data_IF_199038480245
#
_entry.id   IF_199038480245
#
_cell.length_a   1.000
_cell.length_b   1.000
_cell.length_c   1.000
_cell.angle_alpha   90.00
_cell.angle_beta   90.00
_cell.angle_gamma   90.00
#
_symmetry.space_group_name_H-M   'P 1'
#
loop_
_entity.id
_entity.type
_entity.pdbx_description
1 polymer ?
#
# COMPACT_ATOMS: atom_id res chain seq x y z
N UNK A 1 4.90 -18.47 -2.25
CA UNK A 1 4.77 -16.77 -2.48
C UNK A 1 6.47 -16.71 -3.97
N UNK A 2 7.40 -16.91 -2.63
CA UNK A 2 8.93 -17.01 -3.07
C UNK A 2 9.10 -17.97 -4.75
N UNK A 3 8.63 -19.69 -4.52
CA UNK A 3 8.77 -20.45 -5.41
C UNK A 3 7.98 -19.89 -6.56
N UNK A 4 7.03 -18.77 -6.56
CA UNK A 4 5.73 -18.66 -7.81
C UNK A 4 6.39 -17.43 -8.59
N UNK A 5 7.79 -16.54 -7.68
CA UNK A 5 8.39 -15.78 -8.36
C UNK A 5 8.89 -15.74 -9.69
N UNK A 6 9.29 -14.88 -10.41
CA UNK A 6 8.57 -13.96 -10.61
C UNK A 6 7.14 -13.56 -10.93
N UNK A 7 6.09 -12.59 -10.42
CA UNK A 7 5.05 -12.12 -10.68
C UNK A 7 5.04 -11.18 -11.90
N UNK A 8 3.99 -11.41 -12.92
CA UNK A 8 3.94 -10.93 -14.09
C UNK A 8 3.25 -9.16 -13.82
N UNK A 9 2.25 -8.89 -12.84
CA UNK A 9 1.50 -8.26 -12.57
C UNK A 9 0.86 -8.06 -11.29
N UNK A 10 0.32 -6.89 -10.39
CA UNK A 10 -0.51 -6.96 -8.92
C UNK A 10 -1.42 -8.18 -9.12
N UNK A 11 -2.26 -8.30 -10.09
CA UNK A 11 -3.23 -9.29 -10.56
C UNK A 11 -2.56 -10.80 -10.66
N UNK A 12 -1.25 -11.21 -11.04
CA UNK A 12 -1.47 -12.23 -11.04
C UNK A 12 -0.53 -12.40 -9.73
N UNK A 13 -0.23 -11.66 -8.73
CA UNK A 13 -0.04 -11.90 -7.24
C UNK A 13 -0.55 -11.93 -6.64
N UNK A 14 -2.21 -11.23 -6.82
CA UNK A 14 -3.43 -11.31 -6.10
C UNK A 14 -3.73 -12.59 -6.12
N UNK A 15 -3.86 -12.70 -6.99
CA UNK A 15 -4.94 -14.06 -7.56
C UNK A 15 -4.00 -15.47 -7.25
N UNK A 16 -2.42 -15.42 -7.05
CA UNK A 16 -2.05 -16.55 -6.87
C UNK A 16 -2.38 -16.82 -5.37
N UNK A 17 -1.80 -15.60 -4.47
CA UNK A 17 -2.25 -15.96 -2.97
C UNK A 17 -3.48 -15.90 -2.78
N UNK A 18 -4.95 -15.60 -3.33
CA UNK A 18 -6.10 -15.91 -3.49
C UNK A 18 -6.31 -17.52 -3.37
N UNK A 19 -6.07 -18.44 -4.54
CA UNK A 19 -5.88 -19.59 -4.80
C UNK A 19 -5.02 -19.85 -3.16
N UNK A 20 -3.91 -19.60 -3.27
CA UNK A 20 -2.79 -20.26 -2.00
C UNK A 20 -4.20 -20.71 -1.03
N UNK A 21 -4.35 -19.11 -0.65
CA UNK A 21 -5.15 -18.96 0.84
C UNK A 21 -6.02 -19.52 0.93
N UNK A 22 -7.32 -19.79 0.15
CA UNK A 22 -8.49 -20.32 0.16
C UNK A 22 -8.61 -22.18 -0.24
N UNK A 23 -7.94 -22.11 -1.39
CA UNK A 23 -7.78 -23.51 -1.52
C UNK A 23 -6.62 -24.74 -0.97
N UNK A 24 -5.42 -24.13 -1.58
CA UNK A 24 -4.09 -25.17 -0.67
C UNK A 24 -3.85 -24.47 0.75
N UNK A 25 -4.00 -23.37 1.12
CA UNK A 25 -3.62 -23.57 2.62
C UNK A 25 -4.30 -24.26 3.79
N UNK A 26 -4.09 -25.21 4.87
CA UNK A 26 -4.62 -26.43 5.62
C UNK A 26 -5.01 -25.07 6.74
N UNK A 27 -6.36 -25.18 7.13
CA UNK A 27 -6.70 -24.28 7.70
C UNK A 27 -6.12 -23.96 9.47
N UNK A 28 -5.33 -24.94 9.72
CA UNK A 28 -4.03 -25.03 10.58
C UNK A 28 -2.94 -23.54 10.25
N UNK A 29 -2.81 -23.18 9.29
CA UNK A 29 -2.04 -22.28 8.78
C UNK A 29 -2.55 -21.08 8.90
N UNK A 30 -4.18 -20.95 8.11
CA UNK A 30 -4.56 -19.95 8.42
C UNK A 30 -4.69 -19.37 9.84
N UNK A 31 -5.25 -20.08 10.70
CA UNK A 31 -5.27 -19.93 12.70
C UNK A 31 -4.30 -19.23 13.16
N UNK A 32 -2.81 -19.61 12.20
CA UNK A 32 -1.88 -19.42 12.31
C UNK A 32 -1.62 -17.73 11.93
N UNK A 33 -1.62 -17.31 10.79
CA UNK A 33 -1.60 -16.45 10.54
C UNK A 33 -2.76 -15.44 11.17
N UNK A 34 -3.76 -15.29 11.26
CA UNK A 34 -5.44 -14.59 12.57
C UNK A 34 -4.16 -14.26 13.29
N UNK A 35 -3.26 -15.22 14.07
CA UNK A 35 -2.90 -14.39 15.42
C UNK A 35 -1.55 -13.24 15.18
N UNK A 36 -1.36 -13.32 14.05
CA UNK A 36 0.17 -12.13 13.62
C UNK A 36 -0.71 -10.86 13.57
N UNK A 37 -2.07 -10.77 12.86
CA UNK A 37 -2.59 -9.44 12.12
C UNK A 37 -3.57 -8.93 13.80
N UNK A 38 -3.79 -7.73 12.93
CA UNK A 38 -4.42 -6.77 13.72
C UNK A 38 -5.62 -7.04 14.64
N UNK A 39 -5.93 -6.73 16.24
CA UNK A 39 -7.06 -7.62 16.82
C UNK A 39 -7.60 -6.50 17.94
N UNK A 40 -8.78 -6.76 18.25
CA UNK A 40 -9.85 -5.51 18.95
C UNK A 40 -9.57 -5.21 20.09
N UNK A 41 -8.08 -5.31 19.85
CA UNK A 41 -7.19 -4.81 21.66
C UNK A 41 -7.23 -3.13 21.53
N UNK A 42 -6.73 -2.74 19.79
CA UNK A 42 -6.45 -2.33 19.64
C UNK A 42 -7.57 -0.60 19.16
N UNK A 43 -8.66 -1.58 18.93
CA UNK A 43 -9.86 -0.62 19.08
C UNK A 43 -10.58 -0.30 20.56
N UNK A 44 -10.30 -1.42 21.21
CA UNK A 44 -10.73 -1.04 22.68
C UNK A 44 -9.28 0.68 23.61
N UNK A 45 -8.82 0.50 22.78
CA UNK A 45 -7.43 1.45 23.74
C UNK A 45 -8.00 2.85 22.77
N UNK A 46 -8.66 2.62 21.84
CA UNK A 46 -9.26 3.96 21.50
C UNK A 46 -10.77 4.57 21.44
N UNK A 47 -11.52 3.03 21.93
CA UNK A 47 -12.84 3.27 22.05
C UNK A 47 -13.14 4.23 23.26
N UNK A 48 -14.76 5.19 23.31
CA UNK A 48 -15.23 5.79 24.42
C UNK A 48 -15.07 4.88 25.31
N UNK A 49 -14.81 5.48 26.30
CA UNK A 49 -15.16 5.17 28.10
C UNK A 49 -16.47 3.91 28.11
N UNK A 50 -17.40 3.82 27.74
CA UNK A 50 -18.82 3.58 27.67
C UNK A 50 -18.79 2.58 26.93
N UNK A 51 -18.08 2.21 25.50
CA UNK A 51 -17.83 0.95 24.62
C UNK A 51 -17.23 0.15 25.34
N UNK A 52 -15.91 0.54 26.39
CA UNK A 52 -14.67 -0.57 26.69
C UNK A 52 -15.07 -1.59 27.54
N UNK A 53 -16.17 -1.35 28.36
CA UNK A 53 -16.48 -2.81 28.61
C UNK A 53 -16.97 -3.86 28.01
N UNK A 54 -17.68 -3.74 27.05
CA UNK A 54 -18.68 -4.31 25.97
C UNK A 54 -17.62 -4.95 25.21
N UNK A 55 -16.83 -4.41 24.60
CA UNK A 55 -15.59 -4.67 23.57
C UNK A 55 -14.92 -5.72 24.58
N UNK A 56 -14.59 -5.56 25.89
CA UNK A 56 -13.38 -6.49 26.61
C UNK A 56 -14.86 -8.18 26.66
N UNK A 57 -16.08 -7.65 26.68
CA UNK A 57 -17.15 -9.04 27.09
C UNK A 57 -17.09 -9.43 25.70
N UNK A 58 -17.39 -8.93 24.84
CA UNK A 58 -17.19 -9.62 23.59
C UNK A 58 -16.35 -10.39 23.11
N UNK A 59 -14.96 -9.67 22.78
CA UNK A 59 -13.68 -10.45 22.72
C UNK A 59 -13.42 -11.15 23.30
N UNK A 60 -14.17 -11.15 24.71
CA UNK A 60 -14.22 -12.70 25.41
C UNK A 60 -14.56 -13.78 25.26
N UNK A 61 -16.12 -13.20 25.13
CA UNK A 61 -17.28 -14.28 24.60
C UNK A 61 -16.56 -14.71 23.09
N UNK A 62 -16.24 -14.10 22.13
CA UNK A 62 -15.89 -14.56 21.39
C UNK A 62 -14.80 -15.52 21.21
N UNK A 63 -13.53 -15.17 21.55
CA UNK A 63 -12.29 -16.14 21.68
C UNK A 63 -12.72 -17.03 22.41
N UNK A 64 -13.97 -17.36 23.29
CA UNK A 64 -14.35 -19.00 24.26
C UNK A 64 -14.87 -19.07 23.09
N UNK A 65 -16.01 -18.59 22.42
CA UNK A 65 -16.35 -19.99 21.52
C UNK A 65 -15.67 -20.38 20.40
N UNK A 66 -14.88 -19.41 20.16
CA UNK A 66 -14.82 -19.83 18.02
C UNK A 66 -12.39 -20.16 18.39
N UNK A 67 -12.33 -19.81 19.37
CA UNK A 67 -10.67 -20.57 19.58
C UNK A 67 -9.66 -19.92 19.30
N UNK A 68 -10.51 -18.52 18.64
CA UNK A 68 -9.23 -17.55 18.02
C UNK A 68 -9.78 -16.11 18.05
N UNK A 69 -8.98 -15.39 18.01
CA UNK A 69 -9.13 -13.90 18.44
C UNK A 69 -9.94 -13.23 17.10
N UNK A 70 -10.67 -12.09 17.60
CA UNK A 70 -11.36 -11.62 15.99
C UNK A 70 -10.80 -10.83 15.62
N UNK A 71 -10.66 -10.75 14.18
CA UNK A 71 -10.66 -9.80 12.91
C UNK A 71 -11.61 -9.42 12.38
N UNK A 72 -11.28 -7.95 12.14
CA UNK A 72 -12.08 -7.39 11.36
C UNK A 72 -10.73 -6.27 10.50
N UNK A 73 -11.26 -5.56 9.53
CA UNK A 73 -10.60 -4.65 8.75
C UNK A 73 -11.29 -3.51 8.76
N UNK A 74 -12.59 -3.26 9.77
CA UNK A 74 -12.87 -1.88 10.39
C UNK A 74 -11.57 -1.05 11.20
N UNK A 75 -11.51 0.33 10.28
CA UNK A 75 -10.37 1.10 11.62
C UNK A 75 -10.72 1.33 12.83
N UNK A 76 -9.89 0.79 13.49
CA UNK A 76 -9.73 0.93 15.29
C UNK A 76 -10.57 1.86 15.91
N UNK A 77 -10.81 3.10 15.04
CA UNK A 77 -11.70 4.27 15.77
C UNK A 77 -13.01 4.19 15.56
N UNK A 78 -13.52 3.52 14.59
CA UNK A 78 -15.19 2.94 14.42
C UNK A 78 -15.61 2.49 15.61
N UNK A 79 -15.25 2.03 17.11
CA UNK A 79 -15.15 1.65 18.13
C UNK A 79 -16.91 0.58 18.02
N UNK A 80 -17.71 1.53 17.74
CA UNK A 80 -19.17 1.15 17.85
C UNK A 80 -19.41 0.60 16.91
N UNK A 81 -18.94 0.52 15.11
CA UNK A 81 -19.34 -0.50 14.07
C UNK A 81 -18.29 -1.87 14.69
N UNK A 82 -17.14 -1.90 15.09
CA UNK A 82 -16.29 -3.10 15.68
C UNK A 82 -17.35 -4.03 16.66
N UNK A 83 -18.06 -2.49 17.59
CA UNK A 83 -18.81 -3.74 18.51
C UNK A 83 -19.85 -4.58 18.01
N UNK A 84 -20.91 -3.87 16.77
CA UNK A 84 -21.84 -3.92 16.37
C UNK A 84 -21.63 -5.56 15.30
N UNK A 85 -20.51 -5.92 14.80
CA UNK A 85 -19.87 -6.67 14.07
C UNK A 85 -19.35 -7.67 15.32
N UNK A 86 -19.12 -7.53 16.13
CA UNK A 86 -18.21 -8.63 17.01
C UNK A 86 -19.71 -9.53 17.72
N UNK A 87 -20.36 -8.54 18.09
CA UNK A 87 -22.06 -8.68 18.68
C UNK A 87 -22.71 -9.91 17.95
N UNK A 88 -22.72 -9.22 16.38
CA UNK A 88 -23.47 -10.35 15.20
C UNK A 88 -22.95 -11.47 15.24
N UNK A 89 -21.48 -11.88 14.90
CA UNK A 89 -20.55 -12.77 14.47
C UNK A 89 -20.23 -13.38 15.35
N UNK A 90 -20.82 -13.24 16.36
CA UNK A 90 -20.94 -13.88 17.73
C UNK A 90 -21.76 -15.15 17.85
N UNK A 91 -23.29 -15.32 16.93
CA UNK A 91 -24.28 -15.98 16.91
C UNK A 91 -23.61 -16.93 15.67
N UNK A 92 -22.91 -16.55 14.56
CA UNK A 92 -22.24 -17.16 13.55
C UNK A 92 -21.69 -18.61 14.47
N UNK A 93 -22.13 -20.07 13.61
CA UNK A 93 -21.49 -21.07 13.87
C UNK A 93 -20.33 -21.05 13.19
N UNK A 94 -19.17 -22.11 13.89
CA UNK A 94 -17.80 -22.16 13.74
C UNK A 94 -16.97 -22.20 12.18
N UNK A 95 -18.21 -22.67 11.19
CA UNK A 95 -17.66 -23.08 9.85
C UNK A 95 -17.96 -21.77 9.20
N UNK A 96 -19.17 -21.02 9.44
CA UNK A 96 -19.25 -19.18 8.92
C UNK A 96 -18.18 -18.74 9.47
N UNK A 97 -17.77 -18.76 10.57
CA UNK A 97 -17.10 -17.43 11.23
C UNK A 97 -15.59 -17.83 10.62
N UNK A 98 -15.13 -18.90 10.41
CA UNK A 98 -14.06 -19.49 9.97
C UNK A 98 -13.70 -18.87 8.67
N UNK A 99 -14.68 -18.49 8.09
CA UNK A 99 -14.58 -18.21 6.46
C UNK A 99 -14.74 -16.69 6.29
N UNK A 100 -14.91 -16.02 7.45
CA UNK A 100 -15.74 -14.78 7.67
C UNK A 100 -13.95 -14.19 8.01
N UNK A 101 -13.59 -15.14 8.95
CA UNK A 101 -12.33 -14.41 9.67
C UNK A 101 -11.14 -14.40 8.50
N UNK A 102 -11.34 -15.42 7.57
CA UNK A 102 -10.39 -16.05 6.37
C UNK A 102 -10.32 -14.96 5.24
N UNK A 103 -11.32 -14.35 4.91
CA UNK A 103 -12.11 -13.09 4.11
C UNK A 103 -11.27 -12.08 4.39
N UNK A 104 -11.57 -11.61 6.33
CA UNK A 104 -11.15 -10.56 6.69
C UNK A 104 -9.20 -10.27 6.33
N UNK A 105 -8.80 -11.30 7.03
CA UNK A 105 -7.38 -11.82 6.64
C UNK A 105 -6.76 -11.81 5.44
N UNK A 106 -7.75 -11.81 4.55
CA UNK A 106 -7.05 -12.07 2.88
C UNK A 106 -6.96 -10.49 2.51
N UNK A 107 -7.89 -9.91 2.56
CA UNK A 107 -8.15 -8.30 2.38
C UNK A 107 -6.81 -7.18 3.44
N UNK A 108 -6.79 -8.04 4.47
CA UNK A 108 -5.16 -7.50 4.68
C UNK A 108 -4.46 -8.12 4.33
N UNK A 109 -4.00 -8.80 3.50
CA UNK A 109 -2.74 -9.92 2.47
C UNK A 109 -3.18 -8.61 0.99
N UNK A 110 -3.67 -8.73 0.61
CA UNK A 110 -4.65 -8.07 -0.57
C UNK A 110 -3.65 -6.63 -0.66
N UNK A 111 -4.12 -5.68 0.64
CA UNK A 111 -3.87 -4.60 0.77
C UNK A 111 -2.21 -4.48 1.09
N UNK A 112 -1.51 -4.89 1.87
CA UNK A 112 -0.16 -5.54 2.01
C UNK A 112 0.59 -5.79 0.24
N UNK A 113 -0.07 -6.37 -0.62
CA UNK A 113 0.37 -6.80 -1.69
C UNK A 113 0.19 -5.37 -2.66
N UNK A 114 -1.00 -4.93 -2.75
CA UNK A 114 -1.00 -3.41 -3.39
C UNK A 114 0.36 -2.73 -2.85
N UNK A 115 0.21 -2.61 -1.84
CA UNK A 115 1.61 -1.30 -1.40
C UNK A 115 2.64 -1.93 -1.33
N UNK A 116 3.01 -2.98 -1.62
CA UNK A 116 4.43 -3.45 -2.42
C UNK A 116 4.34 -3.43 -3.42
N UNK A 117 3.33 -3.58 -4.45
CA UNK A 117 3.57 -3.72 -5.62
C UNK A 117 3.94 -1.63 -6.15
N UNK A 118 2.89 -0.82 -5.45
CA UNK A 118 3.16 0.64 -5.45
C UNK A 118 4.47 1.15 -5.33
N UNK A 119 5.15 0.19 -3.95
CA UNK A 119 6.92 0.61 -4.21
C UNK A 119 7.98 0.34 -4.95
N UNK A 120 7.51 -1.03 -5.44
CA UNK A 120 8.51 -1.50 -6.22
C UNK A 120 8.25 -0.89 -7.71
N UNK A 121 7.29 -0.20 -8.07
CA UNK A 121 7.09 0.42 -9.19
C UNK A 121 7.83 1.88 -9.24
N UNK A 122 7.47 2.34 -8.11
CA UNK A 122 8.32 3.87 -7.72
C UNK A 122 9.54 3.36 -7.89
N UNK A 123 9.84 2.73 -7.12
CA UNK A 123 11.40 2.06 -7.03
C UNK A 123 12.21 1.57 -9.03
N UNK A 124 11.54 0.99 -9.56
CA UNK A 124 11.51 0.50 -10.62
C UNK A 124 11.95 2.12 -12.06
N UNK A 125 11.03 2.96 -11.65
CA UNK A 125 10.67 4.22 -11.91
C UNK A 125 12.15 5.28 -11.83
N UNK A 126 12.75 4.88 -10.89
CA UNK A 126 13.93 5.87 -10.18
C UNK A 126 14.86 5.08 -11.01
N UNK A 127 15.13 3.81 -10.49
CA UNK A 127 16.33 3.35 -11.35
C UNK A 127 16.37 2.90 -13.15
N UNK A 128 15.19 3.24 -13.45
CA UNK A 128 15.16 3.65 -14.80
C UNK A 128 15.42 5.05 -15.51
N UNK A 129 14.68 6.17 -14.55
CA UNK A 129 15.73 7.47 -14.44
C UNK A 129 17.39 7.63 -14.59
N UNK A 130 17.72 7.11 -13.70
CA UNK A 130 18.99 7.01 -12.81
C UNK A 130 19.87 6.50 -14.60
N UNK A 131 19.57 5.03 -15.08
CA UNK A 131 20.11 4.57 -16.42
C UNK A 131 20.12 5.13 -17.35
N UNK A 132 18.69 5.97 -17.73
CA UNK A 132 18.80 6.78 -18.82
C UNK A 132 19.34 8.30 -18.47
N UNK A 133 19.78 8.66 -17.30
CA UNK A 133 20.60 9.79 -17.14
C UNK A 133 21.98 9.35 -17.21
N UNK A 134 22.19 8.25 -16.98
CA UNK A 134 23.54 7.87 -17.08
C UNK A 134 24.25 7.67 -18.48
N UNK A 135 23.37 7.03 -19.41
CA UNK A 135 23.19 7.08 -20.74
C UNK A 135 23.43 8.20 -21.41
N UNK A 136 22.57 9.30 -20.89
CA UNK A 136 23.34 10.62 -21.43
C UNK A 136 24.71 11.34 -21.62
N UNK A 137 24.91 10.99 -20.07
CA UNK A 137 26.11 11.53 -19.82
C UNK A 137 27.26 11.09 -20.94
N UNK A 138 27.28 9.65 -20.97
CA UNK A 138 28.24 8.99 -21.71
C UNK A 138 28.43 9.13 -23.40
N UNK A 139 27.37 10.06 -23.70
CA UNK A 139 26.93 9.94 -25.13
C UNK A 139 28.03 11.36 -25.51
N UNK A 140 28.69 12.17 -24.75
CA UNK A 140 29.06 13.14 -24.62
C UNK A 140 31.08 12.93 -24.98
N UNK A 141 31.20 11.76 -24.99
CA UNK A 141 32.38 11.58 -24.85
C UNK A 141 33.64 11.27 -26.34
N UNK A 142 32.81 11.13 -27.58
CA UNK A 142 33.41 11.44 -28.79
C UNK A 142 33.95 12.29 -29.21
N UNK A 143 35.66 12.25 -29.53
CA UNK A 143 36.22 13.10 -30.20
C UNK A 143 36.37 14.39 -30.27
N UNK A 144 37.19 15.46 -29.24
CA UNK A 144 37.79 15.95 -29.70
C UNK A 144 38.84 16.36 -30.94
N UNK A 145 38.17 16.80 -31.37
CA UNK A 145 39.33 17.87 -32.71
C UNK A 145 39.40 19.58 -32.34
N UNK A 146 40.39 20.08 -32.18
CA UNK A 146 40.72 21.39 -31.37
C UNK A 146 41.06 22.31 -32.96
N UNK A 147 39.83 23.55 -33.13
CA UNK A 147 40.14 24.29 -34.03
C UNK A 147 39.82 25.59 -33.06
N UNK A 148 41.16 26.31 -33.08
CA UNK A 148 40.92 27.50 -32.31
C UNK A 148 40.52 28.93 -32.69
N UNK A 149 39.29 29.33 -32.10
CA UNK A 149 39.08 30.64 -32.38
C UNK A 149 38.35 31.04 -31.00
N UNK A 150 39.40 31.87 -30.61
CA UNK A 150 39.17 33.11 -29.26
C UNK A 150 37.38 33.88 -30.06
N UNK A 151 36.83 33.94 -28.97
CA UNK A 151 36.01 35.49 -28.76
C UNK A 151 35.40 35.20 -27.03
N UNK A 152 36.45 36.18 -26.17
CA UNK A 152 35.65 36.53 -25.27
C UNK A 152 34.26 36.96 -25.24
N UNK A 153 33.01 36.75 -24.17
CA UNK A 153 32.29 37.68 -23.62
C UNK A 153 31.93 36.88 -21.78
N UNK A 154 32.25 37.74 -21.31
CA UNK A 154 31.75 37.88 -20.00
C UNK A 154 30.27 37.62 -19.47
N UNK A 155 30.70 37.05 -18.08
CA UNK A 155 29.10 36.70 -17.64
C UNK A 155 28.83 37.94 -16.88
N UNK A 156 27.01 38.30 -17.28
CA UNK A 156 26.90 38.80 -16.54
C UNK A 156 25.15 37.96 -16.29
N UNK A 157 24.26 37.57 -15.23
CA UNK A 157 23.48 36.74 -15.40
C UNK A 157 22.14 37.94 -15.08
N UNK A 158 20.92 36.92 -15.43
CA UNK A 158 19.75 37.23 -14.79
C UNK A 158 18.96 36.02 -14.50
N UNK A 159 18.19 35.82 -13.36
CA UNK A 159 17.84 34.40 -12.71
C UNK A 159 16.40 34.98 -13.81
N UNK A 160 15.62 33.86 -14.28
CA UNK A 160 14.97 34.04 -14.84
C UNK A 160 13.49 33.13 -13.95
N UNK A 161 13.16 34.39 -13.62
CA UNK A 161 12.31 34.19 -12.60
C UNK A 161 10.61 33.30 -13.19
N UNK A 162 10.36 32.10 -12.85
CA UNK A 162 9.56 31.12 -13.31
C UNK A 162 7.87 31.72 -13.31
N UNK A 163 7.68 32.14 -14.67
CA UNK A 163 6.47 32.70 -15.09
C UNK A 163 5.68 31.92 -14.83
N UNK A 164 4.32 32.20 -14.16
CA UNK A 164 2.84 31.87 -13.93
C UNK A 164 2.38 31.88 -15.19
N UNK A 165 1.78 30.52 -15.48
CA UNK A 165 1.10 30.09 -16.28
C UNK A 165 -0.40 30.24 -16.55
N UNK A 166 -0.85 30.78 -16.66
CA UNK A 166 -2.03 31.13 -16.77
C UNK A 166 -2.80 30.01 -17.79
N UNK A 167 -3.52 28.89 -17.24
CA UNK A 167 -4.47 28.10 -18.33
C UNK A 167 -5.17 28.36 -19.17
N UNK A 168 -5.59 29.99 -18.51
CA UNK A 168 -7.12 30.74 -19.63
C UNK A 168 -6.87 31.19 -20.58
N UNK A 169 -5.54 31.41 -20.90
CA UNK A 169 -4.48 32.13 -21.55
C UNK A 169 -3.73 31.36 -23.20
N UNK A 170 -3.69 32.09 -24.15
CA UNK A 170 -3.01 31.67 -25.35
C UNK A 170 -1.77 31.69 -25.27
N UNK A 171 -0.81 30.62 -26.00
CA UNK A 171 0.61 30.79 -25.95
C UNK A 171 1.42 31.84 -26.09
N UNK A 172 0.55 32.45 -27.46
CA UNK A 172 1.04 33.96 -27.46
C UNK A 172 0.84 35.50 -26.66
N UNK A 173 -0.19 35.18 -26.16
CA UNK A 173 -0.91 36.52 -24.65
C UNK A 173 0.01 36.32 -23.76
N UNK A 174 0.62 34.97 -22.89
CA UNK A 174 1.75 34.62 -22.30
C UNK A 174 3.27 34.95 -22.80
N UNK A 175 3.46 35.53 -23.91
CA UNK A 175 4.54 35.78 -24.37
C UNK A 175 4.68 37.61 -24.53
N UNK A 176 3.93 38.45 -23.74
CA UNK A 176 3.36 39.76 -24.28
C UNK A 176 3.61 40.48 -22.99
N UNK A 177 4.72 40.03 -21.79
CA UNK A 177 4.45 40.89 -20.74
C UNK A 177 6.37 40.35 -20.09
#
# INVERSE_FOLDING_TARGET
MQEASPFSSLEHATSFAQDLWFKNLPIRARLDAFSAHRHIGDAISKAPTELISDLCQFRAKYRKKFGFKFLTTTDARHSHKILEEVKARCENNLLVELEFAAQEEFYLIERGLTKLWERLSQEKLQEEIEDLWEIVQDSQKEEVVPSNSSDEVVWTGHNATMRDYDLNKTPDENQMI
#
